data_IF_507932730614
#
_entry.id   IF_507932730614
#
_cell.length_a   1.000
_cell.length_b   1.000
_cell.length_c   1.000
_cell.angle_alpha   90.00
_cell.angle_beta   90.00
_cell.angle_gamma   90.00
#
_symmetry.space_group_name_H-M   'P 1'
#
loop_
_entity.id
_entity.type
_entity.pdbx_description
1 polymer ?
#
# COMPACT_ATOMS: atom_id res chain seq x y z
N UNK A 1 27.30 27.33 -7.99
CA UNK A 1 27.32 27.79 -5.96
C UNK A 1 28.32 26.23 -6.07
N UNK A 2 29.00 25.80 -4.63
CA UNK A 2 29.19 24.38 -4.49
C UNK A 2 28.68 23.69 -4.33
N UNK A 3 28.46 22.54 -4.94
CA UNK A 3 27.38 21.13 -4.22
C UNK A 3 28.20 20.72 -3.12
N UNK A 4 27.59 21.17 -1.96
CA UNK A 4 28.09 20.89 -0.34
C UNK A 4 27.67 19.37 -0.32
N UNK A 5 28.82 18.00 -0.46
CA UNK A 5 28.68 16.96 -0.12
C UNK A 5 28.48 16.89 1.63
N UNK A 6 26.91 16.45 1.19
CA UNK A 6 26.66 15.62 2.75
C UNK A 6 27.00 14.23 3.12
N UNK A 7 27.83 14.50 4.12
CA UNK A 7 28.61 13.27 4.71
C UNK A 7 28.23 12.93 6.08
N UNK A 8 27.68 11.74 6.71
CA UNK A 8 26.77 11.32 7.65
C UNK A 8 27.85 10.19 8.02
N UNK A 9 28.56 9.85 9.16
CA UNK A 9 28.67 8.63 9.26
C UNK A 9 27.94 7.67 10.48
N UNK A 10 27.19 8.85 11.24
CA UNK A 10 26.21 7.81 12.15
C UNK A 10 24.57 7.35 11.65
N UNK A 11 24.76 7.51 9.96
CA UNK A 11 23.08 7.42 9.07
C UNK A 11 22.55 9.24 9.33
N UNK A 12 21.57 8.69 8.63
CA UNK A 12 20.48 10.07 8.24
C UNK A 12 19.14 10.12 8.82
N UNK A 13 19.08 10.96 9.89
CA UNK A 13 18.15 10.84 11.15
C UNK A 13 17.06 11.71 10.36
N UNK A 14 15.58 12.08 10.51
CA UNK A 14 14.58 12.79 10.33
C UNK A 14 13.82 12.98 11.71
N UNK A 15 14.36 14.14 12.54
CA UNK A 15 13.61 14.11 14.28
C UNK A 15 14.43 12.69 14.58
N UNK A 16 13.55 12.37 15.55
CA UNK A 16 14.59 10.72 15.86
C UNK A 16 14.54 9.81 15.30
N UNK A 17 14.12 9.71 14.12
CA UNK A 17 13.74 8.60 13.30
C UNK A 17 14.81 8.26 12.21
N UNK A 18 15.37 7.11 12.63
CA UNK A 18 16.57 7.02 11.38
C UNK A 18 16.06 6.71 10.05
N UNK A 19 16.09 7.04 9.04
CA UNK A 19 15.85 6.90 8.04
C UNK A 19 17.20 6.50 7.14
N UNK A 20 18.18 6.69 7.20
CA UNK A 20 18.97 6.05 6.46
C UNK A 20 20.19 5.74 7.60
N UNK A 21 20.69 4.47 7.65
CA UNK A 21 21.41 3.70 8.91
C UNK A 21 22.91 3.91 8.31
N UNK A 22 24.04 3.15 9.35
CA UNK A 22 25.38 2.89 9.35
C UNK A 22 25.53 2.19 8.45
N UNK A 23 24.45 1.29 7.75
CA UNK A 23 24.98 0.06 7.13
C UNK A 23 24.56 0.49 4.74
N UNK A 24 23.81 1.63 5.18
CA UNK A 24 23.40 2.46 3.97
C UNK A 24 21.92 2.12 3.61
N UNK A 25 21.53 1.40 4.55
CA UNK A 25 19.91 0.58 4.66
C UNK A 25 19.10 2.10 5.01
N UNK A 26 17.73 1.97 3.95
CA UNK A 26 16.49 2.65 3.98
C UNK A 26 15.77 2.54 5.06
N UNK A 27 15.75 3.23 6.20
CA UNK A 27 14.66 2.28 7.22
C UNK A 27 13.28 3.17 7.51
N UNK A 28 12.12 2.82 7.61
CA UNK A 28 11.43 3.85 7.72
C UNK A 28 10.98 4.03 7.13
N UNK A 29 11.02 3.58 6.00
CA UNK A 29 10.54 4.01 5.07
C UNK A 29 8.97 3.24 4.22
N UNK A 30 7.88 3.72 4.21
CA UNK A 30 6.79 3.24 3.79
C UNK A 30 6.37 3.53 2.87
N UNK A 31 6.85 4.91 2.46
CA UNK A 31 6.22 5.54 0.80
C UNK A 31 7.44 6.63 0.07
N UNK A 32 7.26 6.00 -0.70
CA UNK A 32 8.64 6.69 -2.05
C UNK A 32 7.93 7.20 -2.65
N UNK A 33 8.12 8.75 -3.47
CA UNK A 33 7.54 9.25 -4.17
C UNK A 33 8.12 10.02 -5.03
N UNK A 34 8.55 9.61 -6.79
CA UNK A 34 8.91 9.76 -8.15
C UNK A 34 8.63 10.47 -8.85
N UNK A 35 9.24 11.40 -9.21
CA UNK A 35 8.75 12.69 -10.62
C UNK A 35 9.92 13.00 -11.26
N UNK A 36 9.40 13.34 -12.60
CA UNK A 36 10.57 13.62 -13.55
C UNK A 36 10.43 15.27 -13.62
N UNK A 37 11.42 16.06 -13.37
CA UNK A 37 10.98 17.10 -14.37
C UNK A 37 10.35 17.76 -15.46
N UNK A 38 10.89 16.43 -16.13
CA UNK A 38 10.57 16.89 -17.95
C UNK A 38 9.15 16.11 -17.95
N UNK A 39 8.32 15.34 -17.44
CA UNK A 39 7.08 14.97 -17.04
C UNK A 39 6.46 15.52 -16.06
N UNK A 40 5.76 16.43 -15.65
CA UNK A 40 5.13 17.19 -14.29
C UNK A 40 3.84 16.35 -13.92
N UNK A 41 2.99 15.96 -14.99
CA UNK A 41 1.89 15.15 -15.26
C UNK A 41 1.95 14.06 -14.96
N UNK A 42 3.06 13.31 -14.70
CA UNK A 42 3.62 11.59 -14.59
C UNK A 42 4.73 11.48 -13.61
N UNK A 43 4.39 10.26 -12.75
CA UNK A 43 4.53 10.45 -11.45
C UNK A 43 4.56 8.94 -11.16
N UNK A 44 5.52 8.22 -10.28
CA UNK A 44 5.55 6.92 -9.66
C UNK A 44 6.04 6.81 -8.26
N UNK A 45 4.77 6.69 -7.47
CA UNK A 45 4.63 5.69 -6.16
C UNK A 45 5.23 4.46 -6.05
N UNK A 46 5.87 4.63 -4.51
CA UNK A 46 6.15 2.83 -4.50
C UNK A 46 5.19 2.63 -2.51
N UNK A 47 4.36 2.33 -2.26
CA UNK A 47 3.84 1.99 -0.75
C UNK A 47 4.06 0.96 -0.27
N UNK A 48 4.41 0.64 1.09
CA UNK A 48 4.51 -0.74 1.76
C UNK A 48 3.08 -0.41 3.06
N UNK A 49 2.31 -0.40 2.57
CA UNK A 49 1.03 -0.58 3.20
C UNK A 49 0.67 -2.16 4.16
N UNK A 50 -0.09 -1.86 5.40
CA UNK A 50 0.13 -2.95 5.93
C UNK A 50 -1.37 -2.93 7.38
N UNK A 51 -1.92 -3.96 7.04
CA UNK A 51 -3.23 -3.96 8.36
C UNK A 51 -2.93 -5.46 9.12
N UNK A 52 -3.84 -5.81 10.25
CA UNK A 52 -4.20 -7.00 10.81
C UNK A 52 -5.95 -7.22 10.82
N UNK A 53 -6.49 -8.12 10.54
CA UNK A 53 -7.89 -8.66 10.43
C UNK A 53 -7.62 -9.91 11.77
N UNK A 54 -8.83 -10.16 12.44
CA UNK A 54 -9.11 -10.74 13.33
C UNK A 54 -10.67 -11.31 13.42
N UNK A 55 -10.95 -11.96 14.20
CA UNK A 55 -12.36 -12.33 14.14
C UNK A 55 -13.58 -11.62 14.21
N UNK A 56 -13.39 -10.50 14.77
CA UNK A 56 -13.80 -8.91 15.27
C UNK A 56 -13.77 -8.05 13.88
N UNK A 57 -12.67 -7.64 13.34
CA UNK A 57 -12.59 -6.63 12.77
C UNK A 57 -12.17 -7.46 11.32
N UNK A 58 -12.67 -8.75 10.77
CA UNK A 58 -12.29 -9.21 9.26
C UNK A 58 -11.83 -9.09 8.52
N UNK A 59 -12.39 -7.51 8.12
CA UNK A 59 -12.30 -6.35 7.28
C UNK A 59 -11.89 -5.63 7.21
N UNK A 60 -10.85 -4.95 6.66
CA UNK A 60 -9.94 -3.73 6.91
C UNK A 60 -8.96 -3.29 5.50
N UNK A 61 -9.28 -2.02 5.84
CA UNK A 61 -8.51 -1.74 4.24
C UNK A 61 -6.98 -1.47 4.85
N UNK A 62 -5.85 -1.66 3.90
CA UNK A 62 -4.38 -1.86 3.92
C UNK A 62 -4.18 0.14 3.88
N UNK A 63 -3.24 0.46 5.02
CA UNK A 63 -2.73 1.87 5.32
C UNK A 63 -1.08 1.73 5.46
N UNK A 64 -0.76 2.34 5.78
CA UNK A 64 0.75 3.28 6.00
C UNK A 64 1.20 2.23 6.91
N UNK A 65 0.42 2.71 7.91
CA UNK A 65 0.18 2.48 9.25
C UNK A 65 0.02 1.46 10.16
N UNK A 66 -0.84 0.97 9.38
CA UNK A 66 -1.73 -0.25 9.76
C UNK A 66 -3.04 0.01 10.85
N UNK A 67 -3.49 1.21 10.75
CA UNK A 67 -5.03 2.11 10.96
C UNK A 67 -5.41 2.30 10.62
N UNK A 68 -6.64 2.94 11.37
CA UNK A 68 -8.03 3.46 9.96
C UNK A 68 -7.57 3.94 8.83
N UNK A 69 -7.77 3.78 7.93
CA UNK A 69 -8.14 4.83 6.62
C UNK A 69 -8.08 6.30 7.02
N UNK A 70 -7.20 7.37 6.73
CA UNK A 70 -7.06 8.82 6.99
C UNK A 70 -6.33 9.43 5.81
N UNK A 71 -5.97 10.65 5.16
CA UNK A 71 -5.63 10.90 4.62
C UNK A 71 -3.94 10.98 4.42
N UNK A 72 -3.17 10.95 5.66
CA UNK A 72 -2.19 10.64 5.73
C UNK A 72 -1.28 9.39 5.82
N UNK A 73 -1.89 8.09 5.79
CA UNK A 73 -1.97 7.36 5.94
C UNK A 73 -2.30 6.17 4.64
N UNK A 74 -2.84 6.97 3.21
CA UNK A 74 -3.33 6.05 2.78
C UNK A 74 -3.04 6.84 0.74
N UNK A 75 -2.58 5.80 -0.14
CA UNK A 75 -2.26 6.17 -1.15
C UNK A 75 -2.92 6.91 -1.75
N UNK A 76 -2.61 8.28 -1.86
CA UNK A 76 -3.49 9.07 -2.80
C UNK A 76 -3.56 9.33 -4.81
N UNK A 77 -4.34 9.45 -4.77
CA UNK A 77 -4.53 9.26 -6.46
C UNK A 77 -4.80 10.54 -6.98
N UNK A 78 -3.94 11.46 -7.76
CA UNK A 78 -4.14 12.82 -8.48
C UNK A 78 -5.49 12.46 -8.83
N UNK A 79 -6.23 13.79 -9.22
CA UNK A 79 -7.34 14.07 -9.62
C UNK A 79 -7.27 14.24 -11.08
N UNK A 80 -8.22 14.20 -11.99
CA UNK A 80 -8.25 13.78 -13.45
C UNK A 80 -7.31 13.22 -13.84
N UNK A 81 -6.92 11.68 -13.58
CA UNK A 81 -5.86 11.11 -13.76
C UNK A 81 -6.60 9.34 -13.75
N UNK A 82 -5.16 8.92 -14.49
CA UNK A 82 -5.42 7.25 -15.00
C UNK A 82 -4.07 7.18 -13.64
N UNK A 83 -4.56 6.28 -13.12
CA UNK A 83 -3.57 5.73 -12.23
C UNK A 83 -2.99 4.15 -12.90
N UNK A 84 -1.95 3.28 -13.18
CA UNK A 84 -1.83 1.81 -13.66
C UNK A 84 -0.99 1.26 -12.06
N UNK A 85 -1.85 0.43 -11.23
CA UNK A 85 -0.60 -0.37 -9.61
C UNK A 85 -0.97 -1.13 -10.06
N UNK A 86 0.64 -1.54 -9.68
CA UNK A 86 1.05 -3.19 -9.65
C UNK A 86 1.26 -3.34 -8.22
N UNK A 87 0.27 -4.10 -7.59
CA UNK A 87 0.78 -5.00 -5.96
C UNK A 87 1.10 -6.42 -6.10
N UNK A 88 1.77 -6.26 -4.65
CA UNK A 88 1.81 -7.42 -4.23
C UNK A 88 1.29 -7.77 -2.97
N UNK A 89 0.55 -8.73 -2.83
CA UNK A 89 -0.27 -8.46 -1.53
C UNK A 89 0.22 -9.70 -0.53
N UNK A 90 0.47 -9.88 0.65
CA UNK A 90 0.55 -11.34 1.45
C UNK A 90 0.07 -11.14 2.62
N UNK A 91 -0.82 -11.94 3.15
CA UNK A 91 -1.51 -12.38 3.97
C UNK A 91 -0.84 -13.71 5.09
N UNK A 92 -0.86 -13.42 6.90
CA UNK A 92 -0.34 -14.57 7.11
C UNK A 92 -0.71 -14.77 8.72
N UNK A 93 -1.03 -16.07 8.62
CA UNK A 93 -1.98 -15.79 10.30
C UNK A 93 -0.80 -15.97 11.04
N UNK A 94 -0.96 -15.27 12.41
CA UNK A 94 0.46 -15.17 13.32
C UNK A 94 0.45 -16.34 14.67
N UNK A 95 -0.25 -17.39 14.37
CA UNK A 95 0.21 -18.55 15.44
C UNK A 95 1.10 -19.40 14.55
N UNK A 96 0.25 -20.04 13.72
CA UNK A 96 1.34 -21.24 13.54
C UNK A 96 1.93 -20.70 12.08
N UNK A 97 1.92 -19.33 11.38
CA UNK A 97 2.68 -19.61 10.24
C UNK A 97 2.34 -20.46 9.06
N UNK A 98 1.78 -21.61 9.03
CA UNK A 98 1.45 -21.93 8.04
C UNK A 98 0.45 -21.81 6.79
N UNK A 99 -0.92 -21.09 7.68
CA UNK A 99 -1.93 -20.49 6.50
C UNK A 99 -1.16 -19.09 6.33
N UNK A 100 -1.35 -19.24 5.09
CA UNK A 100 -0.85 -18.29 3.99
C UNK A 100 -2.03 -17.50 2.96
N UNK A 101 -1.68 -16.37 2.19
CA UNK A 101 -2.16 -15.76 1.33
C UNK A 101 -1.14 -15.04 0.20
N UNK A 102 -1.45 -15.23 -0.91
CA UNK A 102 -0.25 -14.66 -1.40
C UNK A 102 -0.66 -14.11 -2.86
N UNK A 103 -0.87 -13.24 -3.35
CA UNK A 103 -1.35 -12.76 -5.04
C UNK A 103 -1.33 -11.38 -5.18
N UNK A 104 -0.74 -11.36 -6.54
CA UNK A 104 -0.64 -10.28 -7.92
C UNK A 104 -1.68 -9.77 -8.18
N UNK A 105 -1.48 -8.09 -8.10
CA UNK A 105 -2.37 -7.32 -8.83
C UNK A 105 -2.34 -6.52 -10.18
N UNK A 106 -2.67 -5.86 -10.98
CA UNK A 106 -2.54 -5.45 -12.25
C UNK A 106 -4.30 -4.53 -12.28
N UNK A 107 -4.07 -3.25 -11.60
CA UNK A 107 -5.52 -2.52 -11.51
C UNK A 107 -5.55 -1.59 -12.65
N UNK A 108 -6.45 -1.07 -13.12
CA UNK A 108 -6.51 0.73 -13.59
C UNK A 108 -7.67 1.13 -12.79
N UNK A 109 -6.95 2.58 -12.20
CA UNK A 109 -8.03 3.40 -11.51
C UNK A 109 -8.10 4.66 -12.30
N UNK A 110 -8.86 5.25 -12.31
CA UNK A 110 -9.55 6.45 -12.94
C UNK A 110 -10.30 7.45 -11.96
N UNK A 111 -9.51 8.83 -11.63
CA UNK A 111 -10.25 9.82 -10.86
C UNK A 111 -11.11 11.14 -12.01
N UNK A 112 -11.24 11.57 -11.53
CA UNK A 112 -12.50 13.05 -11.25
C UNK A 112 -11.93 13.82 -11.16
N UNK A 113 -12.53 15.35 -11.47
CA UNK A 113 -12.03 16.30 -10.76
C UNK A 113 -12.67 16.38 -9.72
N UNK A 114 -13.20 15.49 -9.15
CA UNK A 114 -13.76 16.39 -7.92
C UNK A 114 -13.24 15.00 -6.66
N UNK A 115 -12.60 14.35 -6.77
CA UNK A 115 -11.90 13.51 -5.60
C UNK A 115 -13.24 11.79 -6.45
N UNK A 116 -13.68 11.64 -6.62
CA UNK A 116 -14.58 10.80 -7.15
C UNK A 116 -13.22 9.80 -7.94
N UNK A 117 -13.33 8.26 -7.62
CA UNK A 117 -12.05 7.04 -8.46
C UNK A 117 -12.97 5.85 -8.32
N UNK A 118 -12.80 5.15 -9.57
CA UNK A 118 -13.67 4.15 -9.68
C UNK A 118 -12.01 2.78 -10.34
N UNK A 119 -12.16 1.71 -9.73
CA UNK A 119 -11.25 0.60 -10.06
C UNK A 119 -12.15 0.12 -11.83
N UNK A 120 -11.20 0.80 -12.69
CA UNK A 120 -11.92 0.70 -13.94
C UNK A 120 -11.45 -0.88 -14.62
N UNK A 121 -10.41 -1.67 -14.13
CA UNK A 121 -9.80 -2.89 -14.33
C UNK A 121 -9.35 -3.41 -13.72
N UNK A 122 -9.07 -4.87 -13.33
CA UNK A 122 -8.37 -5.37 -12.38
C UNK A 122 -8.06 -7.34 -13.11
N UNK A 123 -6.95 -7.17 -12.67
CA UNK A 123 -6.39 -8.47 -13.12
C UNK A 123 -5.75 -9.16 -11.84
N UNK A 124 -6.31 -10.30 -11.59
CA UNK A 124 -5.53 -11.22 -10.32
C UNK A 124 -4.85 -12.48 -9.73
N UNK A 125 -3.89 -12.65 -10.22
CA UNK A 125 -3.26 -14.07 -9.88
C UNK A 125 -3.00 -14.25 -8.29
N UNK A 126 -3.55 -15.16 -7.87
CA UNK A 126 -3.67 -15.72 -6.55
C UNK A 126 -2.13 -17.03 -6.81
N UNK A 127 -1.58 -16.52 -6.11
CA UNK A 127 -0.26 -17.45 -6.05
C UNK A 127 -0.22 -18.45 -4.51
N UNK A 128 -0.96 -18.55 -3.93
CA UNK A 128 -1.30 -18.99 -2.82
C UNK A 128 -2.78 -18.74 -1.98
N UNK A 129 -3.49 -19.52 -1.62
CA UNK A 129 -4.48 -19.32 -0.85
C UNK A 129 -4.88 -20.24 -0.12
N UNK A 130 -4.39 -20.25 1.11
CA UNK A 130 -4.46 -21.84 1.93
C UNK A 130 -4.25 -21.16 3.37
N UNK A 131 -6.15 -20.94 3.55
CA UNK A 131 -6.72 -20.58 4.83
C UNK A 131 -6.91 -21.74 5.69
N UNK A 132 -6.94 -21.16 7.09
CA UNK A 132 -7.39 -22.46 8.14
C UNK A 132 -9.02 -22.85 7.71
N UNK A 133 -9.06 -24.33 7.94
CA UNK A 133 -10.03 -25.23 7.80
C UNK A 133 -11.52 -24.32 7.05
N UNK A 134 -12.60 -23.71 7.65
CA UNK A 134 -13.41 -23.26 6.12
C UNK A 134 -13.29 -21.87 6.27
N UNK A 135 -12.20 -21.12 7.02
CA UNK A 135 -12.37 -19.96 6.07
C UNK A 135 -12.07 -19.45 5.09
N UNK A 136 -12.35 -18.63 4.67
CA UNK A 136 -12.16 -17.25 3.50
C UNK A 136 -11.47 -15.98 4.07
N UNK A 137 -9.85 -16.41 2.92
CA UNK A 137 -9.14 -15.34 2.98
C UNK A 137 -9.53 -14.07 1.72
N UNK A 138 -9.53 -13.03 1.12
CA UNK A 138 -9.80 -12.20 0.18
C UNK A 138 -9.33 -10.75 0.42
N UNK A 139 -8.77 -10.92 -0.89
CA UNK A 139 -8.48 -8.94 -1.36
C UNK A 139 -9.39 -8.44 -2.64
N UNK A 140 -9.45 -7.37 -2.17
CA UNK A 140 -10.09 -6.77 -3.03
C UNK A 140 -9.55 -5.27 -3.45
N UNK A 141 -9.09 -4.77 -4.20
CA UNK A 141 -8.71 -2.95 -4.53
C UNK A 141 -10.02 -2.44 -4.85
N UNK A 142 -9.93 -1.05 -3.95
CA UNK A 142 -11.01 -0.57 -3.02
C UNK A 142 -10.05 1.26 -3.45
N UNK A 143 -11.09 1.99 -4.28
CA UNK A 143 -11.12 3.40 -3.86
C UNK A 143 -12.09 4.28 -3.67
N UNK A 144 -11.62 4.85 -2.33
CA UNK A 144 -12.41 6.06 -1.52
C UNK A 144 -11.74 7.15 -1.60
N UNK A 145 -12.90 8.28 -0.87
CA UNK A 145 -12.85 9.28 -0.91
C UNK A 145 -12.74 10.17 0.50
N UNK A 146 -11.44 10.68 0.92
CA UNK A 146 -11.27 11.26 2.19
C UNK A 146 -11.55 13.13 1.86
N UNK A 147 -12.36 13.99 2.03
CA UNK A 147 -12.78 15.47 1.68
C UNK A 147 -12.75 15.23 0.10
N UNK A 148 -11.89 15.86 -0.89
CA UNK A 148 -12.29 16.14 -2.22
C UNK A 148 -11.19 15.26 -2.81
N UNK A 149 -10.12 14.50 -1.92
CA UNK A 149 -8.81 13.54 -2.70
C UNK A 149 -9.09 12.64 -3.18
N UNK A 150 -9.08 11.40 -3.89
CA UNK A 150 -9.57 10.35 -4.02
C UNK A 150 -7.92 9.67 -3.28
N UNK A 151 -8.80 8.24 -2.91
CA UNK A 151 -7.48 7.76 -2.29
C UNK A 151 -7.45 5.76 -2.98
N UNK A 152 -6.48 4.90 -2.79
CA UNK A 152 -6.35 4.01 -3.52
C UNK A 152 -5.95 2.52 -1.85
N UNK A 153 -6.61 1.66 -2.05
CA UNK A 153 -6.13 0.87 -0.82
C UNK A 153 -6.46 -0.52 -1.46
N UNK A 154 -6.09 -1.64 -0.68
CA UNK A 154 -7.04 -3.09 -0.74
C UNK A 154 -7.89 -3.16 0.41
N UNK A 155 -8.86 -3.85 0.19
CA UNK A 155 -9.40 -3.93 1.39
C UNK A 155 -8.92 -5.51 1.57
N UNK A 156 -8.64 -6.33 2.73
CA UNK A 156 -8.01 -7.33 3.41
C UNK A 156 -9.18 -7.84 4.08
N UNK A 157 -9.75 -9.19 3.57
CA UNK A 157 -10.70 -9.95 4.83
C UNK A 157 -10.70 -11.63 5.19
N UNK A 158 -10.61 -11.79 6.13
CA UNK A 158 -10.35 -12.94 6.64
C UNK A 158 -11.57 -13.70 7.30
N UNK A 159 -12.67 -13.77 6.26
CA UNK A 159 -14.30 -14.51 6.82
C UNK A 159 -14.44 -15.63 7.46
N UNK A 160 -14.77 -15.30 9.18
CA UNK A 160 -14.93 -16.77 9.54
C UNK A 160 -13.71 -17.26 10.84
N UNK A 161 -12.69 -16.07 10.81
CA UNK A 161 -11.37 -16.22 11.13
C UNK A 161 -11.33 -16.40 12.80
N UNK A 162 -11.06 -16.96 13.26
CA UNK A 162 -10.54 -17.41 15.01
C UNK A 162 -9.23 -17.04 15.07
N UNK A 163 -8.82 -17.06 13.74
CA UNK A 163 -7.26 -16.62 13.71
C UNK A 163 -6.56 -14.71 13.42
N UNK A 164 -5.70 -14.28 13.89
CA UNK A 164 -5.47 -12.95 13.29
C UNK A 164 -4.64 -13.25 12.50
N UNK A 165 -4.84 -12.39 11.27
CA UNK A 165 -3.68 -12.81 9.77
C UNK A 165 -3.36 -11.07 9.59
N UNK A 166 -2.05 -11.06 9.60
CA UNK A 166 -0.93 -9.65 9.18
C UNK A 166 -1.00 -10.19 7.60
N UNK A 167 -1.21 -8.84 7.23
CA UNK A 167 -1.54 -8.10 5.70
C UNK A 167 -0.31 -7.37 5.51
N UNK A 168 0.33 -8.03 3.84
CA UNK A 168 0.98 -6.64 3.90
C UNK A 168 1.37 -6.66 2.69
N UNK A 169 1.37 -5.32 1.70
CA UNK A 169 0.61 -4.75 0.66
C UNK A 169 2.09 -3.94 0.36
N UNK A 170 2.80 -4.55 -1.30
CA UNK A 170 3.85 -3.82 -1.90
C UNK A 170 3.14 -2.81 -3.33
N UNK A 171 2.77 -1.70 -3.18
CA UNK A 171 1.90 -0.97 -4.60
C UNK A 171 3.00 0.16 -5.17
N UNK A 172 3.05 0.00 -6.40
CA UNK A 172 3.72 0.43 -7.73
C UNK A 172 2.44 1.14 -8.00
N UNK A 173 2.39 2.63 -7.80
CA UNK A 173 1.21 3.38 -8.63
C UNK A 173 2.23 4.23 -10.12
N UNK A 174 1.75 4.03 -11.12
CA UNK A 174 2.05 5.12 -12.36
C UNK A 174 1.30 6.09 -12.35
N UNK A 175 0.82 7.03 -12.07
CA UNK A 175 0.32 8.04 -12.47
C UNK A 175 0.23 9.04 -13.86
N UNK A 176 -0.98 9.24 -14.22
CA UNK A 176 -0.75 9.88 -15.56
C UNK A 176 -1.85 11.27 -15.46
N UNK A 177 -1.83 12.24 -15.37
CA UNK A 177 -2.52 13.23 -15.58
C UNK A 177 -2.72 14.27 -16.22
#
# INVERSE_FOLDING_TARGET
MPINNFSSIGGYAVGSTEVLNTEYALKNISAMHMVSDQFTDANKDVYIMKRQTDAVNNTQQLTLDGTTAVASNSARITDNSVAFINARIFGQETTTNTYVYASQYEVIVTTDGSGNGIVASQYENVIRSNPPGQESWSVTPDVFKIGTDAYFTFEVESVTSSSTVKWVGILEITVVS
#
